data_IF_080456451885
#
_entry.id   IF_080456451885
#
_cell.length_a   1.000
_cell.length_b   1.000
_cell.length_c   1.000
_cell.angle_alpha   90.00
_cell.angle_beta   90.00
_cell.angle_gamma   90.00
#
_symmetry.space_group_name_H-M   'P 1'
#
loop_
_entity.id
_entity.type
_entity.pdbx_description
1 polymer ?
#
# COMPACT_ATOMS: atom_id res chain seq x y z
N UNK A 1 29.29 5.81 -17.66
CA UNK A 1 29.48 4.29 -17.82
C UNK A 1 28.40 3.58 -17.14
N UNK A 2 27.79 2.61 -17.78
CA UNK A 2 26.63 1.98 -17.30
C UNK A 2 26.93 1.50 -15.92
N UNK A 3 25.54 1.55 -14.67
CA UNK A 3 26.35 0.81 -13.61
C UNK A 3 26.62 -0.90 -13.74
N UNK A 4 27.55 -1.57 -13.07
CA UNK A 4 28.40 -2.87 -12.98
C UNK A 4 28.71 -3.47 -14.55
N UNK A 5 29.02 -2.70 -14.84
CA UNK A 5 30.02 -2.93 -16.33
C UNK A 5 30.77 -3.74 -16.43
N UNK A 6 31.79 -3.37 -14.78
CA UNK A 6 32.48 -4.66 -14.34
C UNK A 6 32.54 -5.65 -14.51
N UNK A 7 30.98 -6.05 -13.58
CA UNK A 7 30.46 -7.31 -13.54
C UNK A 7 30.05 -8.19 -14.85
N UNK A 8 29.18 -7.33 -15.38
CA UNK A 8 28.89 -7.97 -16.94
C UNK A 8 29.84 -7.93 -17.85
N UNK A 9 30.76 -7.32 -17.87
CA UNK A 9 32.25 -7.88 -17.97
C UNK A 9 33.34 -8.82 -17.33
N UNK A 10 32.42 -9.76 -16.51
CA UNK A 10 32.97 -10.70 -15.93
C UNK A 10 34.57 -10.39 -15.15
N UNK A 11 34.54 -9.06 -14.83
CA UNK A 11 35.97 -8.41 -14.35
C UNK A 11 35.69 -8.62 -13.02
N UNK A 12 34.50 -8.53 -12.44
CA UNK A 12 34.10 -8.99 -10.80
C UNK A 12 32.97 -10.15 -11.00
N UNK A 13 33.08 -10.93 -9.78
CA UNK A 13 32.65 -11.50 -9.22
C UNK A 13 30.78 -10.78 -8.48
N UNK A 14 30.01 -11.14 -8.89
CA UNK A 14 28.87 -10.42 -8.59
C UNK A 14 28.23 -10.95 -7.34
N UNK A 15 27.97 -9.72 -6.32
CA UNK A 15 27.59 -9.92 -4.64
C UNK A 15 26.35 -9.39 -4.90
N UNK A 16 25.35 -10.38 -4.43
CA UNK A 16 23.91 -10.27 -4.24
C UNK A 16 23.46 -9.26 -3.10
N UNK A 17 22.66 -8.37 -3.07
CA UNK A 17 22.66 -7.22 -2.24
C UNK A 17 21.14 -7.28 -2.19
N UNK A 18 20.49 -6.98 -0.45
CA UNK A 18 19.14 -7.62 -0.19
C UNK A 18 18.94 -6.32 1.07
N UNK A 19 18.03 -6.37 1.83
CA UNK A 19 17.53 -5.43 2.63
C UNK A 19 18.85 -5.82 4.13
N UNK A 20 19.18 -4.98 4.88
CA UNK A 20 20.43 -5.05 5.85
C UNK A 20 21.60 -5.08 5.07
N UNK A 21 21.74 -5.14 3.58
CA UNK A 21 22.84 -4.65 3.08
C UNK A 21 23.63 -3.25 2.82
N UNK A 22 24.93 -3.25 3.55
CA UNK A 22 25.27 -1.35 3.74
C UNK A 22 26.86 -1.80 2.93
N UNK A 23 26.88 -0.54 2.54
CA UNK A 23 28.40 0.13 2.10
C UNK A 23 29.12 0.10 3.03
N UNK A 24 30.27 0.40 2.65
CA UNK A 24 31.77 -0.01 3.65
C UNK A 24 31.45 1.80 4.34
N UNK A 25 31.37 1.93 5.37
CA UNK A 25 31.03 3.28 6.27
C UNK A 25 29.99 3.65 6.17
N UNK A 26 28.55 3.08 5.49
CA UNK A 26 27.52 3.76 5.65
C UNK A 26 26.50 3.37 7.02
N UNK A 27 27.07 2.03 7.39
CA UNK A 27 26.00 1.55 8.76
C UNK A 27 25.84 2.76 9.36
N UNK A 28 24.98 3.23 10.50
CA UNK A 28 24.43 4.17 11.22
C UNK A 28 25.62 4.05 12.50
N UNK A 29 26.21 5.25 12.99
CA UNK A 29 26.45 5.39 14.51
C UNK A 29 25.76 4.95 15.45
N UNK A 30 24.34 5.25 15.45
CA UNK A 30 23.16 5.47 16.65
C UNK A 30 21.80 4.13 15.79
N UNK A 31 22.61 3.24 15.61
CA UNK A 31 21.44 2.49 15.16
C UNK A 31 19.44 2.47 15.83
N UNK A 32 19.66 2.32 16.95
CA UNK A 32 18.79 2.78 17.78
C UNK A 32 17.40 3.95 17.22
N UNK A 33 18.23 5.25 16.99
CA UNK A 33 17.81 6.07 16.58
C UNK A 33 17.54 5.95 14.74
N UNK A 34 18.33 5.16 14.00
CA UNK A 34 17.73 4.88 12.86
C UNK A 34 16.59 3.82 12.28
N UNK A 35 16.50 3.16 13.74
CA UNK A 35 15.00 2.52 12.96
C UNK A 35 14.39 2.43 14.20
N UNK A 36 14.36 3.41 15.04
CA UNK A 36 13.45 4.40 15.57
C UNK A 36 12.20 4.51 14.79
N UNK A 37 12.53 5.95 13.83
CA UNK A 37 11.03 6.08 12.68
C UNK A 37 11.30 4.88 12.42
N UNK A 38 10.97 3.41 11.75
CA UNK A 38 11.01 2.72 11.17
C UNK A 38 9.75 1.95 12.11
N UNK A 39 10.07 1.73 13.15
CA UNK A 39 9.89 0.37 13.98
C UNK A 39 9.17 1.28 15.77
N UNK A 40 8.47 2.28 15.27
CA UNK A 40 8.14 3.19 16.74
C UNK A 40 6.85 2.65 17.20
N UNK A 41 6.40 1.44 16.67
CA UNK A 41 4.88 0.13 17.31
C UNK A 41 5.78 -0.87 17.60
N UNK A 42 7.21 -1.48 17.05
CA UNK A 42 7.57 -2.43 17.23
C UNK A 42 8.58 -2.63 18.45
N UNK A 43 9.22 -1.07 18.70
CA UNK A 43 10.19 -1.17 19.46
C UNK A 43 10.13 -1.34 20.89
N UNK A 44 8.74 -1.53 21.12
CA UNK A 44 8.29 -1.57 22.80
C UNK A 44 8.20 -3.07 23.20
N UNK A 45 7.83 -4.24 22.20
CA UNK A 45 7.84 -5.59 22.03
C UNK A 45 8.48 -6.02 21.19
N UNK A 46 9.48 -5.50 21.06
CA UNK A 46 10.90 -6.64 20.63
C UNK A 46 12.30 -5.91 20.88
N UNK A 47 13.12 -6.22 21.13
CA UNK A 47 14.56 -5.86 21.25
C UNK A 47 15.28 -5.30 19.98
N UNK A 48 15.00 -6.72 19.11
CA UNK A 48 15.58 -6.69 17.84
C UNK A 48 15.18 -5.12 16.94
N UNK A 49 14.09 -5.41 17.35
CA UNK A 49 13.60 -4.06 16.02
C UNK A 49 13.61 -2.49 16.56
N UNK A 50 15.15 -2.18 17.98
CA UNK A 50 16.09 -1.48 17.48
C UNK A 50 17.03 -1.57 17.05
N UNK A 51 17.68 -2.90 16.32
CA UNK A 51 18.70 -3.11 15.52
C UNK A 51 18.45 -3.48 14.62
N UNK A 52 17.97 -4.41 14.33
CA UNK A 52 17.77 -4.81 12.80
C UNK A 52 16.67 -4.70 12.19
N UNK A 53 17.10 -4.61 10.41
CA UNK A 53 15.61 -4.95 9.81
C UNK A 53 14.81 -5.84 9.78
N UNK A 54 13.68 -5.95 9.74
CA UNK A 54 12.46 -7.33 9.97
C UNK A 54 12.20 -7.43 8.47
N UNK A 55 12.33 -8.78 8.00
CA UNK A 55 11.98 -9.24 6.46
C UNK A 55 10.21 -10.00 6.48
N UNK A 56 9.33 -9.10 6.23
CA UNK A 56 8.07 -9.38 5.69
C UNK A 56 7.84 -10.77 4.91
N UNK A 57 8.95 -11.50 4.19
CA UNK A 57 8.85 -12.93 3.66
C UNK A 57 9.21 -14.29 4.37
N UNK A 58 10.48 -14.21 5.09
CA UNK A 58 11.05 -15.46 6.04
C UNK A 58 10.97 -14.90 7.21
N UNK A 59 10.17 -13.78 8.04
CA UNK A 59 9.97 -13.79 9.63
C UNK A 59 11.23 -13.79 9.95
N UNK A 60 12.31 -12.99 9.40
CA UNK A 60 13.91 -12.94 10.08
C UNK A 60 13.87 -11.57 10.50
N UNK A 61 15.32 -11.25 11.68
CA UNK A 61 15.73 -9.91 11.39
C UNK A 61 17.33 -9.87 11.24
N UNK A 62 17.09 -8.85 10.36
CA UNK A 62 18.31 -8.66 9.01
C UNK A 62 19.49 -7.61 9.94
N UNK A 63 20.39 -8.10 10.35
CA UNK A 63 21.39 -6.87 10.89
C UNK A 63 22.02 -6.12 9.98
N UNK A 64 22.86 -5.17 10.18
CA UNK A 64 23.59 -4.96 8.54
C UNK A 64 24.79 -5.59 8.34
N UNK A 65 24.84 -6.11 7.10
CA UNK A 65 25.68 -6.82 6.43
C UNK A 65 26.85 -5.80 5.60
N UNK A 66 27.68 -5.64 6.04
CA UNK A 66 28.84 -5.02 5.25
C UNK A 66 28.60 -5.74 3.94
N UNK A 67 28.26 -4.74 2.40
CA UNK A 67 29.19 -5.41 1.15
C UNK A 67 30.61 -5.38 0.72
N UNK A 68 31.28 -4.96 1.90
CA UNK A 68 33.28 -4.98 1.27
C UNK A 68 33.37 -4.27 0.26
N UNK A 69 32.36 -3.21 0.03
CA UNK A 69 32.66 -2.75 -1.43
C UNK A 69 32.30 -1.10 -1.22
N UNK A 70 32.46 0.07 -1.27
CA UNK A 70 32.68 1.79 -0.80
C UNK A 70 30.94 1.91 -1.54
N UNK A 71 30.75 1.38 -2.51
CA UNK A 71 29.61 2.08 -3.07
C UNK A 71 28.55 1.21 -3.99
N UNK A 72 28.51 -0.24 -3.52
CA UNK A 72 27.54 -1.07 -4.49
C UNK A 72 26.48 -0.58 -4.07
N UNK A 73 25.61 -0.35 -3.02
CA UNK A 73 24.26 -0.23 -2.01
C UNK A 73 24.05 0.99 -2.99
N UNK A 74 25.04 2.27 -2.47
CA UNK A 74 24.85 3.16 -3.37
C UNK A 74 24.27 2.82 -4.95
N UNK A 75 25.27 2.78 -5.60
CA UNK A 75 24.84 2.74 -6.73
C UNK A 75 23.81 2.24 -7.62
N UNK A 76 23.95 0.93 -6.27
CA UNK A 76 22.17 0.60 -6.82
C UNK A 76 20.88 1.85 -6.92
N UNK A 77 20.48 2.43 -5.99
CA UNK A 77 20.15 3.53 -5.04
C UNK A 77 20.50 4.44 -6.41
N UNK A 78 21.36 4.65 -6.81
CA UNK A 78 21.34 5.71 -7.75
C UNK A 78 20.67 5.69 -9.46
N UNK A 79 20.96 3.77 -9.74
CA UNK A 79 20.06 3.35 -10.67
C UNK A 79 18.53 3.48 -10.51
N UNK A 80 17.96 2.86 -9.13
CA UNK A 80 17.08 3.18 -8.92
C UNK A 80 16.01 4.38 -9.30
N UNK A 81 16.83 5.60 -8.50
CA UNK A 81 16.45 6.88 -8.78
C UNK A 81 16.73 7.60 -10.16
N UNK A 82 17.23 7.20 -11.14
CA UNK A 82 17.23 7.65 -12.41
C UNK A 82 16.52 6.84 -13.28
N UNK A 83 16.30 5.76 -12.56
CA UNK A 83 15.07 4.70 -13.62
C UNK A 83 13.62 5.45 -12.72
N UNK A 84 13.49 6.12 -12.25
CA UNK A 84 12.15 6.53 -11.70
C UNK A 84 11.65 5.61 -10.36
N UNK A 85 12.26 4.46 -9.73
CA UNK A 85 11.84 3.77 -8.74
C UNK A 85 12.57 3.91 -7.14
N UNK A 86 13.40 5.00 -7.15
CA UNK A 86 13.34 5.53 -5.39
C UNK A 86 13.36 6.87 -5.80
N UNK A 87 12.62 8.00 -6.61
CA UNK A 87 13.18 9.45 -6.51
C UNK A 87 13.27 10.29 -4.69
N UNK A 88 12.78 9.73 -3.65
CA UNK A 88 12.77 10.45 -2.42
C UNK A 88 13.37 9.42 -1.56
N UNK A 89 14.85 9.06 -2.02
CA UNK A 89 15.47 8.25 -1.20
C UNK A 89 16.35 9.08 -0.43
N UNK A 90 16.62 8.81 0.84
CA UNK A 90 17.37 9.40 2.39
C UNK A 90 18.63 8.72 2.35
N UNK A 91 18.69 7.38 2.55
CA UNK A 91 19.36 6.60 2.95
C UNK A 91 20.76 5.85 2.76
N UNK A 92 21.33 6.82 1.77
CA UNK A 92 22.91 6.79 0.60
C UNK A 92 23.87 5.34 1.19
N UNK A 93 23.80 4.62 0.39
CA UNK A 93 24.45 3.16 1.25
C UNK A 93 24.22 2.02 1.51
N UNK A 94 23.00 2.05 2.55
CA UNK A 94 22.06 1.29 3.41
C UNK A 94 20.78 0.97 2.53
N UNK A 95 20.59 -1.28 2.43
CA UNK A 95 19.83 -1.47 2.26
C UNK A 95 18.53 -2.02 2.82
N UNK A 96 17.92 0.05 3.09
CA UNK A 96 16.84 -0.76 3.87
C UNK A 96 15.23 -0.63 3.25
N UNK A 97 14.31 -0.77 3.85
CA UNK A 97 13.01 -0.26 3.51
C UNK A 97 12.32 -0.20 2.26
N UNK A 98 12.93 1.35 1.64
CA UNK A 98 12.30 1.86 1.02
C UNK A 98 13.19 1.77 -0.46
N UNK A 99 14.59 1.22 -0.62
CA UNK A 99 15.45 0.25 -0.88
C UNK A 99 14.95 -0.74 -1.64
N UNK A 100 14.50 -1.36 -0.59
CA UNK A 100 14.00 -3.14 -0.78
C UNK A 100 12.68 -2.54 -1.63
N UNK A 101 11.83 -1.42 -1.55
CA UNK A 101 10.56 -0.94 -2.33
C UNK A 101 10.56 -1.01 -3.32
N UNK A 102 11.68 0.11 -3.85
CA UNK A 102 11.94 0.77 -5.01
C UNK A 102 12.69 -0.62 -5.67
N UNK A 103 13.63 -1.52 -5.51
CA UNK A 103 13.55 -2.78 -6.14
C UNK A 103 12.63 -3.43 -6.44
N UNK A 104 11.82 -3.78 -5.59
CA UNK A 104 10.63 -4.59 -5.73
C UNK A 104 9.77 -3.88 -7.10
N UNK A 105 9.78 -2.36 -6.81
CA UNK A 105 8.80 -1.88 -8.05
C UNK A 105 9.53 -2.08 -9.05
N UNK A 106 10.99 -2.03 -9.41
CA UNK A 106 11.84 -2.40 -10.62
C UNK A 106 11.54 -3.72 -11.13
N UNK A 107 11.67 -4.82 -10.30
CA UNK A 107 10.92 -6.09 -10.71
C UNK A 107 9.90 -6.14 -11.65
N UNK A 108 8.72 -6.11 -10.44
CA UNK A 108 7.46 -5.75 -11.10
C UNK A 108 7.14 -5.32 -12.33
N UNK A 109 8.76 -3.90 -13.12
CA UNK A 109 7.75 -3.24 -13.81
C UNK A 109 8.54 -4.11 -14.74
N UNK A 110 9.66 -4.90 -14.67
CA UNK A 110 10.33 -5.14 -15.89
C UNK A 110 9.76 -6.41 -16.17
N UNK A 111 8.92 -7.30 -15.36
CA UNK A 111 8.14 -8.66 -15.51
C UNK A 111 7.06 -8.52 -15.88
N UNK A 112 6.06 -7.61 -15.54
CA UNK A 112 4.72 -7.17 -15.73
C UNK A 112 4.73 -6.18 -16.86
N UNK A 113 5.05 -4.88 -16.93
CA UNK A 113 5.04 -3.81 -17.98
C UNK A 113 6.09 -4.23 -18.99
N UNK A 114 7.17 -4.86 -18.92
CA UNK A 114 8.06 -5.17 -20.23
C UNK A 114 7.72 -6.43 -20.53
N UNK A 115 7.09 -6.91 -19.81
CA UNK A 115 6.65 -9.31 -20.43
C UNK A 115 7.47 -9.77 -19.67
N UNK A 116 8.57 -9.53 -19.34
CA UNK A 116 9.99 -10.10 -18.81
C UNK A 116 10.15 -11.14 -17.84
N UNK A 117 9.46 -12.40 -17.42
CA UNK A 117 9.47 -12.87 -16.59
C UNK A 117 10.75 -13.60 -16.32
N UNK A 118 11.93 -13.57 -17.00
CA UNK A 118 13.50 -13.96 -16.82
C UNK A 118 13.74 -12.88 -15.19
N UNK A 119 13.57 -12.11 -15.38
CA UNK A 119 13.75 -10.89 -13.71
C UNK A 119 13.64 -11.39 -12.45
N UNK A 120 12.58 -12.80 -12.72
CA UNK A 120 12.20 -13.60 -11.63
C UNK A 120 10.75 -12.75 -10.76
N UNK A 121 10.93 -12.85 -9.62
CA UNK A 121 9.70 -12.74 -8.47
C UNK A 121 10.41 -11.51 -8.37
N UNK A 122 9.37 -10.37 -7.90
CA UNK A 122 9.26 -8.72 -7.34
C UNK A 122 9.92 -9.32 -5.34
N UNK A 123 11.04 -9.97 -5.53
CA UNK A 123 11.26 -10.23 -4.03
C UNK A 123 12.07 -9.33 -3.40
N UNK A 124 13.07 -7.56 -3.68
CA UNK A 124 13.77 -6.92 -3.29
C UNK A 124 15.21 -7.34 -3.45
N UNK A 125 15.36 -8.63 -3.95
CA UNK A 125 17.28 -9.07 -3.88
C UNK A 125 17.39 -8.93 -5.00
N UNK A 126 18.62 -7.92 -5.16
CA UNK A 126 19.19 -8.04 -6.47
C UNK A 126 20.35 -8.76 -6.66
N UNK A 127 20.01 -10.25 -7.55
CA UNK A 127 20.43 -11.13 -8.04
C UNK A 127 21.23 -10.34 -9.51
N UNK A 128 22.04 -11.92 -9.77
CA UNK A 128 22.40 -11.79 -11.64
C UNK A 128 21.63 -10.97 -12.40
N UNK A 129 20.21 -11.34 -12.54
CA UNK A 129 18.78 -11.02 -13.31
C UNK A 129 18.48 -9.32 -13.40
N UNK A 130 18.47 -9.46 -12.02
CA UNK A 130 17.94 -7.58 -11.87
C UNK A 130 19.40 -6.77 -11.86
N UNK A 131 20.60 -7.27 -11.80
CA UNK A 131 21.67 -6.49 -12.28
C UNK A 131 21.43 -6.23 -13.75
N UNK A 132 21.40 -7.51 -14.42
CA UNK A 132 21.57 -7.71 -16.15
C UNK A 132 20.70 -6.42 -16.84
N UNK A 133 19.06 -6.94 -15.91
CA UNK A 133 18.05 -5.94 -16.46
C UNK A 133 18.60 -3.91 -15.99
N UNK A 134 18.72 -3.85 -14.86
CA UNK A 134 19.52 -2.48 -14.44
C UNK A 134 20.71 -2.24 -15.55
N UNK A 135 21.45 -2.94 -15.82
CA UNK A 135 22.73 -2.31 -16.49
C UNK A 135 21.61 -2.29 -18.34
N UNK A 136 21.20 -2.92 -18.42
CA UNK A 136 20.47 -2.70 -19.81
C UNK A 136 19.45 -1.54 -19.83
N UNK A 137 18.76 -0.95 -18.52
CA UNK A 137 18.14 0.22 -18.53
C UNK A 137 18.65 1.10 -18.34
N UNK A 138 19.94 1.65 -18.04
CA UNK A 138 21.25 2.03 -17.50
C UNK A 138 21.61 2.51 -18.75
N UNK A 139 21.81 1.83 -19.90
CA UNK A 139 22.69 1.85 -20.70
C UNK A 139 21.77 2.63 -21.65
N UNK A 140 20.61 2.12 -21.95
CA UNK A 140 19.29 2.70 -22.60
C UNK A 140 18.76 4.10 -21.89
N UNK A 141 19.32 4.79 -21.02
CA UNK A 141 18.57 5.57 -20.12
C UNK A 141 17.13 5.31 -20.20
N UNK A 142 16.79 4.44 -20.25
CA UNK A 142 15.23 4.06 -19.53
C UNK A 142 14.99 4.74 -18.33
N UNK A 143 13.52 5.46 -18.25
CA UNK A 143 12.89 5.90 -17.01
C UNK A 143 11.57 4.99 -17.09
N UNK A 144 11.11 4.51 -15.91
CA UNK A 144 9.83 4.27 -15.78
C UNK A 144 8.93 5.17 -16.15
N UNK A 145 7.32 5.16 -16.84
CA UNK A 145 6.47 5.78 -17.11
C UNK A 145 5.54 5.82 -15.73
N UNK A 146 5.68 5.45 -14.67
CA UNK A 146 5.52 5.47 -13.66
C UNK A 146 5.80 6.83 -12.41
N UNK A 147 7.19 7.46 -13.19
CA UNK A 147 8.04 8.15 -12.59
C UNK A 147 7.82 9.47 -13.69
N UNK A 148 7.30 10.64 -13.57
CA UNK A 148 7.05 11.81 -14.29
C UNK A 148 7.48 12.96 -14.20
N UNK A 149 8.75 12.73 -13.01
CA UNK A 149 9.39 13.92 -12.89
C UNK A 149 9.17 14.71 -11.33
N UNK A 150 9.39 16.01 -10.88
CA UNK A 150 8.98 16.34 -9.56
C UNK A 150 8.36 17.23 -10.10
N UNK A 151 7.62 17.52 -10.73
CA UNK A 151 6.38 18.25 -11.23
C UNK A 151 5.03 17.09 -12.08
N UNK A 152 4.92 16.45 -11.60
CA UNK A 152 4.14 15.31 -12.16
C UNK A 152 2.41 15.95 -12.91
N UNK A 153 2.34 15.88 -14.39
CA UNK A 153 0.83 16.59 -15.17
C UNK A 153 0.18 15.25 -15.20
N UNK A 154 -0.92 15.38 -14.31
CA UNK A 154 -2.14 14.75 -13.69
C UNK A 154 -2.66 13.86 -14.97
N UNK A 155 -3.04 12.51 -15.00
CA UNK A 155 -3.51 12.14 -16.36
C UNK A 155 -5.10 12.51 -15.93
N UNK A 156 -5.69 12.60 -17.07
CA UNK A 156 -6.79 12.71 -17.37
C UNK A 156 -8.25 11.91 -16.53
N UNK A 157 -7.71 10.62 -16.02
CA UNK A 157 -8.22 9.84 -15.17
C UNK A 157 -8.23 10.29 -13.57
N UNK A 158 -6.37 10.78 -13.30
CA UNK A 158 -6.34 11.46 -12.30
C UNK A 158 -7.17 12.59 -11.67
N UNK A 159 -7.52 13.39 -12.27
CA UNK A 159 -8.17 14.44 -13.01
C UNK A 159 -9.80 14.60 -12.42
N UNK A 160 -10.40 13.67 -13.71
CA UNK A 160 -11.47 13.12 -13.21
C UNK A 160 -11.86 12.20 -11.61
N UNK A 161 -11.01 11.51 -10.99
CA UNK A 161 -11.75 11.14 -9.48
C UNK A 161 -11.14 12.22 -8.58
N UNK A 162 -10.41 13.17 -8.55
CA UNK A 162 -9.98 14.39 -8.04
C UNK A 162 -11.12 15.18 -7.96
N UNK A 163 -11.78 15.82 -9.52
CA UNK A 163 -13.25 16.16 -9.63
C UNK A 163 -14.42 15.39 -8.90
N UNK A 164 -14.83 14.20 -9.26
CA UNK A 164 -15.39 13.38 -8.04
C UNK A 164 -15.28 13.78 -6.77
N UNK A 165 -14.40 13.26 -6.21
CA UNK A 165 -14.33 13.37 -5.29
C UNK A 165 -14.59 15.12 -4.00
N UNK A 166 -14.45 15.77 -4.80
CA UNK A 166 -14.73 17.37 -4.95
C UNK A 166 -16.12 17.66 -4.65
N UNK A 167 -16.44 16.50 -5.74
CA UNK A 167 -18.00 17.11 -6.16
C UNK A 167 -18.65 15.92 -4.96
N UNK A 168 -18.45 14.92 -4.46
CA UNK A 168 -18.88 14.39 -3.88
C UNK A 168 -18.84 14.89 -1.95
N UNK A 169 -17.65 15.60 -1.94
CA UNK A 169 -17.69 16.08 -0.69
C UNK A 169 -19.10 17.63 -0.80
N UNK A 170 -18.93 18.13 -1.85
CA UNK A 170 -20.36 19.20 -2.14
C UNK A 170 -21.63 18.67 -2.31
N UNK A 171 -21.95 17.61 -2.21
CA UNK A 171 -23.29 16.78 -1.91
C UNK A 171 -23.53 16.14 -1.04
N UNK A 172 -22.48 15.92 -0.07
CA UNK A 172 -22.76 15.13 1.42
C UNK A 172 -22.92 16.85 2.29
N UNK A 173 -22.19 17.80 1.93
CA UNK A 173 -22.28 19.07 2.63
C UNK A 173 -23.64 19.58 2.32
N UNK A 174 -24.24 19.47 1.21
CA UNK A 174 -25.56 20.29 0.84
C UNK A 174 -26.58 19.03 1.26
N UNK A 175 -26.27 17.66 1.12
CA UNK A 175 -27.10 16.31 1.46
C UNK A 175 -26.50 15.84 2.42
N UNK A 176 -26.21 16.32 3.75
CA UNK A 176 -25.27 15.28 4.97
C UNK A 176 -25.98 13.72 4.76
N UNK A 177 -25.28 12.99 4.37
CA UNK A 177 -25.76 11.75 5.35
C UNK A 177 -25.32 11.30 6.46
N UNK A 178 -26.26 10.50 7.07
CA UNK A 178 -26.65 10.13 8.58
C UNK A 178 -25.34 10.03 9.00
N UNK A 179 -24.25 9.30 8.68
CA UNK A 179 -22.78 9.16 9.29
C UNK A 179 -22.10 10.12 9.20
N UNK A 180 -22.28 11.04 8.24
CA UNK A 180 -21.32 12.05 7.94
C UNK A 180 -21.70 13.42 8.86
N UNK A 181 -23.26 13.90 9.30
CA UNK A 181 -23.72 14.22 10.15
C UNK A 181 -23.16 13.63 11.86
N UNK A 182 -22.94 12.34 11.89
CA UNK A 182 -22.53 11.76 13.34
C UNK A 182 -21.20 12.20 13.48
N UNK A 183 -20.06 12.18 12.50
CA UNK A 183 -18.88 12.25 12.39
C UNK A 183 -18.93 13.77 12.61
N UNK A 184 -19.20 14.74 11.96
CA UNK A 184 -19.22 16.10 12.40
C UNK A 184 -19.50 16.79 13.70
N UNK A 185 -20.62 16.11 14.06
CA UNK A 185 -21.21 16.27 15.60
C UNK A 185 -20.60 15.63 16.60
N UNK A 186 -19.39 14.89 16.38
CA UNK A 186 -18.53 14.01 17.21
C UNK A 186 -17.77 14.85 18.32
N UNK A 187 -17.60 14.86 19.52
CA UNK A 187 -16.88 15.67 20.01
C UNK A 187 -15.03 15.06 19.93
N UNK A 188 -14.86 13.85 19.36
CA UNK A 188 -13.75 13.10 19.28
C UNK A 188 -13.83 12.40 17.73
N UNK A 189 -12.65 12.49 17.01
CA UNK A 189 -12.86 11.22 15.54
C UNK A 189 -11.38 11.39 15.61
N UNK A 190 -10.42 11.60 16.38
CA UNK A 190 -9.02 10.62 16.16
C UNK A 190 -8.52 10.97 15.33
N UNK A 191 -8.73 9.69 14.69
CA UNK A 191 -7.56 10.09 12.80
C UNK A 191 -9.02 10.34 11.62
N UNK A 192 -9.57 10.08 12.16
CA UNK A 192 -11.42 10.68 11.21
C UNK A 192 -11.64 12.51 11.00
N UNK A 193 -11.60 12.52 9.91
CA UNK A 193 -11.62 13.58 9.62
C UNK A 193 -13.53 14.32 9.92
N UNK A 194 -13.80 15.24 10.01
CA UNK A 194 -14.74 16.27 9.55
C UNK A 194 -15.09 16.34 8.45
N UNK A 195 -16.36 16.30 7.57
CA UNK A 195 -16.76 17.04 6.54
C UNK A 195 -15.92 18.10 5.75
N UNK A 196 -16.04 19.30 7.01
CA UNK A 196 -15.63 20.63 6.44
C UNK A 196 -14.04 20.80 6.53
N UNK A 197 -12.96 19.45 6.88
CA UNK A 197 -11.77 19.44 6.75
C UNK A 197 -11.15 18.59 5.76
N UNK A 198 -12.16 17.76 5.22
CA UNK A 198 -11.56 17.08 3.74
C UNK A 198 -11.03 17.83 2.40
N UNK A 199 -9.69 17.66 2.13
CA UNK A 199 -9.15 17.78 1.15
C UNK A 199 -8.23 16.72 0.32
N UNK A 200 -7.94 17.24 -0.97
CA UNK A 200 -7.23 16.49 -1.50
C UNK A 200 -6.18 16.75 -2.79
N UNK A 201 -5.50 17.48 -1.66
CA UNK A 201 -4.04 17.96 -2.33
C UNK A 201 -3.06 17.11 -3.35
N UNK A 202 -2.83 17.27 -4.51
CA UNK A 202 -2.51 16.92 -5.67
C UNK A 202 -1.01 15.66 -5.38
N UNK A 203 -0.24 16.56 -3.98
CA UNK A 203 1.13 16.48 -3.64
C UNK A 203 1.20 15.22 -2.97
N UNK A 204 -0.21 15.04 -2.03
CA UNK A 204 -0.50 14.02 -1.19
C UNK A 204 -0.87 12.84 -1.44
N UNK A 205 -0.56 11.45 -0.93
CA UNK A 205 -1.01 10.16 -1.41
C UNK A 205 -2.26 10.40 -0.77
N UNK A 206 -3.21 9.87 -2.13
CA UNK A 206 -4.56 9.30 -1.78
C UNK A 206 -4.92 8.24 -2.06
N UNK A 207 -5.57 7.14 -0.98
CA UNK A 207 -6.16 6.28 -1.15
C UNK A 207 -7.88 6.19 -1.51
N UNK A 208 -8.45 5.84 -2.23
CA UNK A 208 -10.06 5.69 -2.19
C UNK A 208 -10.29 4.12 -1.81
N UNK A 209 -11.40 4.01 -1.15
CA UNK A 209 -11.79 2.64 -1.10
C UNK A 209 -13.61 3.24 -1.40
N UNK A 210 -14.57 2.32 -2.34
CA UNK A 210 -15.43 2.29 -2.90
C UNK A 210 -16.05 0.92 -2.40
N UNK A 211 -16.69 0.88 -1.27
CA UNK A 211 -17.68 0.15 -0.26
C UNK A 211 -19.05 0.20 -1.73
N UNK A 212 -19.38 -1.11 -1.82
CA UNK A 212 -20.49 -1.72 -2.32
C UNK A 212 -21.25 -2.52 -1.49
N UNK A 213 -22.64 -2.90 -2.11
CA UNK A 213 -23.34 -3.47 -1.62
C UNK A 213 -23.62 -3.96 -0.18
N UNK A 214 -23.28 -2.46 0.89
CA UNK A 214 -23.05 -2.99 2.46
C UNK A 214 -24.29 -3.50 3.15
N UNK A 215 -25.70 -2.77 2.32
CA UNK A 215 -26.70 -3.18 2.57
C UNK A 215 -27.12 -4.71 2.94
N UNK A 216 -26.64 -5.24 1.70
CA UNK A 216 -26.70 -7.15 1.52
C UNK A 216 -26.07 -7.58 2.41
N UNK A 217 -27.58 -8.31 3.74
CA UNK A 217 -26.52 -9.30 4.69
C UNK A 217 -25.72 -10.24 4.13
N UNK A 218 -25.12 -10.30 3.97
CA UNK A 218 -24.50 -11.85 3.83
C UNK A 218 -23.31 -12.17 4.41
N UNK A 219 -23.29 -13.29 5.19
CA UNK A 219 -22.24 -13.89 6.04
C UNK A 219 -21.03 -14.42 5.45
N UNK A 220 -20.87 -14.33 4.59
CA UNK A 220 -19.63 -14.69 3.92
C UNK A 220 -19.55 -13.73 2.72
N UNK A 221 -19.30 -12.47 2.95
CA UNK A 221 -18.84 -11.40 1.80
C UNK A 221 -17.46 -12.09 1.07
N UNK A 222 -17.68 -11.28 -0.05
CA UNK A 222 -16.25 -11.17 -1.04
C UNK A 222 -15.31 -10.20 -1.11
N UNK A 223 -14.33 -10.39 -1.67
CA UNK A 223 -13.49 -9.34 -2.19
C UNK A 223 -14.19 -8.34 -3.36
N UNK A 224 -15.65 -7.96 -3.18
CA UNK A 224 -16.21 -7.01 -4.29
C UNK A 224 -16.12 -5.49 -4.51
N UNK A 225 -15.06 -4.93 -3.64
CA UNK A 225 -14.57 -3.66 -3.39
C UNK A 225 -13.56 -3.35 -4.02
N UNK A 226 -13.80 -2.01 -4.48
CA UNK A 226 -12.72 -1.14 -5.31
C UNK A 226 -11.69 -0.63 -4.70
N UNK A 227 -10.43 -0.56 -4.54
CA UNK A 227 -9.88 0.60 -4.38
C UNK A 227 -8.70 1.18 -5.10
N UNK A 228 -8.72 2.63 -4.78
CA UNK A 228 -7.93 3.73 -6.27
C UNK A 228 -7.12 4.15 -5.45
N UNK A 229 -5.65 3.88 -5.87
CA UNK A 229 -4.46 4.97 -5.32
C UNK A 229 -4.19 5.84 -6.25
N UNK A 230 -4.38 6.93 -5.62
CA UNK A 230 -4.04 8.22 -6.41
C UNK A 230 -2.62 8.93 -6.11
N UNK A 231 -2.11 8.48 -6.81
CA UNK A 231 -0.27 9.39 -6.31
C UNK A 231 0.66 9.72 -7.65
N UNK A 232 1.41 10.76 -7.63
CA UNK A 232 1.65 11.57 -8.18
C UNK A 232 0.99 11.67 -9.76
N UNK A 233 -0.16 12.09 -9.76
CA UNK A 233 -1.05 12.22 -11.18
C UNK A 233 -1.69 10.81 -12.35
N UNK A 234 -1.36 9.70 -11.44
CA UNK A 234 -1.40 8.26 -11.78
C UNK A 234 -2.61 8.02 -10.77
N UNK A 235 -2.95 6.92 -11.63
CA UNK A 235 -4.57 6.05 -10.86
C UNK A 235 -3.68 4.60 -11.03
N UNK A 236 -3.66 4.10 -9.75
CA UNK A 236 -3.26 2.54 -9.68
C UNK A 236 -4.47 1.91 -9.19
N UNK A 237 -5.81 0.81 -9.72
CA UNK A 237 -7.08 -0.28 -8.79
C UNK A 237 -6.44 -1.22 -8.42
N UNK A 238 -7.13 -1.56 -7.95
CA UNK A 238 -7.14 -2.54 -6.58
C UNK A 238 -7.95 -3.22 -6.36
N UNK A 239 -8.62 -4.53 -6.11
CA UNK A 239 -9.84 -4.54 -5.08
C UNK A 239 -9.70 -5.77 -4.22
N UNK A 240 -10.22 -5.85 -3.01
CA UNK A 240 -10.54 -6.30 -1.94
C UNK A 240 -12.17 -6.51 -1.22
N UNK A 241 -12.00 -5.83 0.02
CA UNK A 241 -13.13 -5.62 1.12
C UNK A 241 -12.81 -4.08 2.13
N UNK A 242 -13.98 -3.83 1.95
CA UNK A 242 -14.27 -2.53 3.06
C UNK A 242 -14.80 -3.26 4.30
N UNK A 243 -15.83 -4.30 3.77
CA UNK A 243 -16.56 -4.55 4.90
C UNK A 243 -15.80 -6.11 5.86
N UNK A 244 -16.41 -6.13 6.93
CA UNK A 244 -15.91 -7.50 7.90
C UNK A 244 -16.74 -8.62 7.14
N UNK A 245 -15.78 -9.91 7.36
CA UNK A 245 -16.74 -10.71 7.48
C UNK A 245 -17.15 -11.79 8.45
N UNK A 246 -19.00 -11.58 8.48
CA UNK A 246 -19.66 -11.93 9.91
C UNK A 246 -19.56 -13.68 10.22
N UNK A 247 -19.07 -14.32 9.46
CA UNK A 247 -18.90 -15.56 9.84
C UNK A 247 -17.66 -15.79 10.75
N UNK A 248 -16.86 -15.06 10.76
CA UNK A 248 -15.45 -15.17 11.68
C UNK A 248 -15.32 -13.67 12.76
N UNK A 249 -16.07 -13.00 12.73
CA UNK A 249 -16.41 -11.79 13.16
C UNK A 249 -17.12 -11.70 14.54
N UNK A 250 -16.79 -10.82 15.46
CA UNK A 250 -18.26 -10.66 16.40
C UNK A 250 -19.42 -10.10 16.02
N UNK A 251 -20.27 -10.79 16.61
CA UNK A 251 -21.38 -9.99 16.37
C UNK A 251 -21.64 -8.67 16.34
N UNK A 252 -20.85 -8.07 16.85
CA UNK A 252 -20.95 -6.65 16.85
C UNK A 252 -20.09 -5.79 15.95
N UNK A 253 -20.07 -6.37 14.59
CA UNK A 253 -18.77 -5.77 13.69
C UNK A 253 -18.41 -4.23 13.69
N UNK A 254 -17.12 -4.10 13.63
CA UNK A 254 -17.08 -2.68 13.13
C UNK A 254 -16.77 -2.57 11.82
N UNK A 255 -17.98 -1.60 11.13
CA UNK A 255 -17.70 -0.66 9.84
C UNK A 255 -16.87 0.59 10.40
N UNK A 256 -15.84 0.55 9.17
CA UNK A 256 -15.50 1.99 8.97
C UNK A 256 -16.41 2.56 8.13
N UNK A 257 -16.55 3.54 9.10
CA UNK A 257 -17.69 5.28 8.92
C UNK A 257 -16.84 5.82 7.55
N UNK A 258 -17.92 5.88 6.33
CA UNK A 258 -17.63 7.03 5.36
C UNK A 258 -16.66 8.20 5.73
N UNK A 259 -15.89 8.37 4.88
CA UNK A 259 -15.48 10.15 4.84
C UNK A 259 -13.78 9.72 4.77
N UNK A 260 -13.28 10.83 5.17
CA UNK A 260 -11.58 10.96 5.40
C UNK A 260 -11.20 10.68 6.59
N UNK A 261 -9.66 10.02 6.64
CA UNK A 261 -9.26 9.40 7.33
C UNK A 261 -7.53 9.41 7.44
N UNK A 262 -7.14 9.78 8.05
CA UNK A 262 -5.58 9.74 8.30
C UNK A 262 -4.43 8.02 8.30
N UNK A 263 -3.89 7.95 7.43
CA UNK A 263 -2.99 6.75 7.82
C UNK A 263 -1.77 6.77 7.82
N UNK A 264 -0.58 5.72 7.89
CA UNK A 264 0.64 5.67 7.51
C UNK A 264 0.70 4.13 7.51
N UNK A 265 2.01 4.19 6.60
CA UNK A 265 2.47 2.75 6.60
C UNK A 265 3.31 2.33 7.81
N UNK A 266 3.15 1.17 8.12
CA UNK A 266 3.39 0.72 10.10
C UNK A 266 3.46 -0.27 10.09
N UNK A 267 3.67 -1.28 11.00
CA UNK A 267 3.77 -2.79 11.44
C UNK A 267 2.96 -3.41 11.76
N UNK A 268 1.69 -4.48 11.21
CA UNK A 268 0.65 -5.06 11.53
C UNK A 268 1.30 -6.50 11.94
N UNK A 269 0.23 -7.02 13.14
CA UNK A 269 0.16 -8.35 13.76
C UNK A 269 1.07 -8.32 14.46
N UNK A 270 1.96 -7.24 15.04
CA UNK A 270 3.34 -7.02 15.49
C UNK A 270 3.59 -8.31 17.02
N UNK A 271 1.91 -8.83 17.09
CA UNK A 271 1.91 -9.86 18.50
C UNK A 271 2.39 -11.67 18.28
N UNK A 272 2.21 -11.44 16.58
CA UNK A 272 2.43 -12.91 15.89
C UNK A 272 3.24 -12.26 15.11
N UNK A 273 4.59 -13.20 15.61
CA UNK A 273 5.96 -12.38 14.84
C UNK A 273 6.13 -13.29 13.61
N UNK A 274 5.61 -14.19 13.10
CA UNK A 274 5.78 -15.18 11.64
C UNK A 274 4.26 -14.59 10.61
N UNK A 275 3.81 -13.62 11.85
CA UNK A 275 2.56 -12.46 10.59
C UNK A 275 2.95 -11.24 10.25
N UNK A 276 4.01 -11.09 10.48
CA UNK A 276 4.41 -9.59 10.52
C UNK A 276 4.50 -9.16 9.34
N UNK A 277 4.02 -7.79 8.83
CA UNK A 277 4.20 -7.27 7.50
C UNK A 277 3.72 -5.99 7.55
N UNK A 278 4.02 -4.74 6.29
CA UNK A 278 3.66 -3.45 6.57
C UNK A 278 2.31 -3.25 5.86
N UNK A 279 1.32 -2.46 6.67
CA UNK A 279 0.11 -1.86 6.78
C UNK A 279 -0.34 -0.77 6.93
N UNK A 280 -1.10 0.18 6.82
CA UNK A 280 -1.75 1.30 6.44
C UNK A 280 -2.47 1.08 7.90
N UNK A 281 -1.96 1.99 8.85
CA UNK A 281 -2.63 2.06 10.06
C UNK A 281 -3.18 3.46 10.46
N UNK A 282 -4.08 3.19 11.28
CA UNK A 282 -4.77 4.79 11.80
C UNK A 282 -3.09 5.95 12.11
N UNK A 283 -3.40 6.83 11.73
CA UNK A 283 -1.87 7.93 12.30
C UNK A 283 -1.49 8.08 13.80
N UNK A 284 -1.77 8.82 14.12
CA UNK A 284 -1.53 8.57 15.44
C UNK A 284 -1.57 7.67 16.64
N UNK A 285 -2.17 6.76 16.05
CA UNK A 285 -2.49 5.16 17.00
C UNK A 285 -3.32 5.47 18.08
N UNK A 286 -4.61 6.50 18.08
CA UNK A 286 -6.26 6.97 18.27
C UNK A 286 -6.75 6.00 17.54
N UNK A 287 -6.60 6.22 16.17
CA UNK A 287 -7.96 5.37 15.97
C UNK A 287 -8.72 6.06 14.64
N UNK A 288 -9.44 5.48 13.96
CA UNK A 288 -10.62 5.74 13.15
C UNK A 288 -12.07 5.72 13.88
N UNK A 289 -13.35 6.44 13.91
CA UNK A 289 -14.94 6.69 14.20
C UNK A 289 -15.58 5.24 13.29
N UNK A 290 -15.83 4.23 13.87
CA UNK A 290 -16.65 3.28 13.74
C UNK A 290 -18.01 3.10 13.01
N UNK A 291 -18.85 2.60 13.29
CA UNK A 291 -20.12 2.17 13.15
C UNK A 291 -20.53 0.81 13.50
N UNK A 292 -21.44 -0.13 14.00
CA UNK A 292 -21.52 -1.47 14.72
C UNK A 292 -22.75 -1.40 13.99
N UNK A 293 -22.49 -2.91 13.54
CA UNK A 293 -23.56 -3.77 13.47
C UNK A 293 -24.23 -3.79 14.97
N UNK A 294 -25.71 -3.20 15.19
CA UNK A 294 -26.06 -3.52 16.66
C UNK A 294 -27.18 -4.96 16.73
N UNK A 295 -27.98 -4.66 15.68
CA UNK A 295 -28.97 -5.90 15.48
C UNK A 295 -28.77 -7.59 15.06
N UNK A 296 -27.08 -7.59 14.59
CA UNK A 296 -26.63 -8.91 14.21
C UNK A 296 -26.92 -9.46 12.69
N UNK A 297 -27.68 -8.41 11.81
CA UNK A 297 -27.87 -8.84 10.64
C UNK A 297 -26.98 -8.87 9.45
N UNK A 298 -25.56 -8.65 9.68
CA UNK A 298 -24.58 -8.95 8.89
C UNK A 298 -24.41 -7.57 7.62
N UNK A 299 -24.70 -6.45 8.17
CA UNK A 299 -25.01 -5.59 7.59
C UNK A 299 -24.79 -3.98 7.80
N UNK A 300 -24.21 -3.52 7.08
CA UNK A 300 -24.54 -1.92 7.51
C UNK A 300 -25.50 -0.89 7.31
N UNK A 301 -26.75 -1.06 8.29
CA UNK A 301 -28.19 -0.34 7.85
C UNK A 301 -28.42 1.27 8.43
N UNK A 302 -29.66 1.30 7.74
CA UNK A 302 -29.66 2.65 8.51
C UNK A 302 -30.36 2.73 10.11
N UNK A 303 -30.62 1.71 10.77
CA UNK A 303 -31.02 1.16 11.95
C UNK A 303 -28.97 1.52 12.75
N UNK A 304 -28.32 0.76 12.43
CA UNK A 304 -26.85 0.73 12.73
C UNK A 304 -26.85 2.38 12.78
N UNK A 305 -26.64 2.85 11.81
CA UNK A 305 -26.33 4.92 11.72
C UNK A 305 -27.05 5.35 12.48
N UNK A 306 -28.62 5.06 13.13
CA UNK A 306 -29.19 5.45 13.97
C UNK A 306 -28.94 5.17 15.54
N UNK A 307 -28.57 4.26 15.77
CA UNK A 307 -27.64 3.41 16.67
C UNK A 307 -26.36 4.65 17.31
N UNK A 308 -25.61 4.97 16.60
CA UNK A 308 -24.87 5.95 16.17
C UNK A 308 -23.34 5.70 16.18
N UNK A 309 -22.25 6.39 16.28
CA UNK A 309 -21.18 6.34 15.85
C UNK A 309 -19.86 5.83 16.98
N UNK A 310 -19.26 5.39 17.13
CA UNK A 310 -18.19 4.82 18.12
C UNK A 310 -16.97 5.00 17.54
N UNK A 311 -15.58 5.16 18.84
CA UNK A 311 -14.51 5.03 18.63
C UNK A 311 -14.34 6.29 19.37
N UNK A 312 -12.63 6.41 18.90
CA UNK A 312 -11.92 6.16 18.20
C UNK A 312 -10.93 4.75 18.36
N UNK A 313 -11.38 3.79 17.09
CA UNK A 313 -10.71 2.50 17.13
C UNK A 313 -9.52 2.43 16.45
N UNK A 314 -8.37 1.82 17.13
CA UNK A 314 -7.14 1.70 16.23
C UNK A 314 -6.54 0.20 16.05
N UNK A 315 -7.90 -0.36 15.62
CA UNK A 315 -7.46 -1.80 14.91
C UNK A 315 -8.12 -1.85 13.76
N UNK A 316 -8.84 -0.81 12.91
CA UNK A 316 -9.06 -0.63 11.70
C UNK A 316 -8.01 -0.27 11.16
N UNK A 317 -7.13 -1.68 10.45
CA UNK A 317 -6.06 -0.66 9.47
C UNK A 317 -6.08 -1.39 7.74
N UNK A 318 -5.78 -0.99 7.11
CA UNK A 318 -5.45 -1.84 5.49
C UNK A 318 -4.92 -2.47 5.00
N UNK A 319 -5.05 -3.95 4.92
CA UNK A 319 -3.97 -4.78 4.83
C UNK A 319 -4.21 -5.81 3.90
N UNK A 320 -3.75 -6.92 3.76
CA UNK A 320 -3.46 -7.93 2.78
C UNK A 320 -4.07 -9.12 3.24
N UNK A 321 -5.09 -9.75 2.23
CA UNK A 321 -5.93 -10.94 2.16
C UNK A 321 -5.87 -11.99 1.40
N UNK A 322 -4.54 -11.97 1.15
CA UNK A 322 -4.13 -13.15 0.49
C UNK A 322 -4.51 -13.01 -0.73
N UNK A 323 -4.05 -13.68 -1.81
CA UNK A 323 -4.76 -13.61 -3.16
C UNK A 323 -5.96 -13.35 -3.84
N UNK A 324 -7.03 -13.23 -2.41
CA UNK A 324 -8.08 -12.55 -3.16
C UNK A 324 -9.27 -13.84 -3.08
N UNK A 325 -8.85 -15.13 -2.84
CA UNK A 325 -9.49 -16.47 -2.79
C UNK A 325 -10.91 -16.15 -1.66
N UNK A 326 -10.63 -15.42 -0.04
CA UNK A 326 -10.71 -15.34 0.40
C UNK A 326 -11.02 -13.54 1.41
N UNK A 327 -12.05 -13.46 1.92
CA UNK A 327 -11.89 -12.39 3.21
C UNK A 327 -11.52 -12.73 4.23
N UNK A 328 -10.52 -12.09 4.97
CA UNK A 328 -10.00 -11.85 6.14
C UNK A 328 -10.45 -10.64 6.67
N UNK A 329 -10.92 -9.33 6.14
CA UNK A 329 -11.85 -8.28 7.19
C UNK A 329 -12.39 -8.96 8.41
N UNK A 330 -12.20 -8.23 9.77
CA UNK A 330 -12.89 -8.27 10.81
C UNK A 330 -13.30 -7.06 10.86
N UNK A 331 -13.57 -5.80 10.32
CA UNK A 331 -13.87 -4.64 10.33
C UNK A 331 -12.70 -4.11 9.74
N UNK A 332 -11.51 -4.38 9.27
CA UNK A 332 -10.08 -3.54 8.30
C UNK A 332 -10.64 -3.60 6.89
N UNK A 333 -9.84 -3.07 6.32
CA UNK A 333 -10.01 -2.48 4.74
C UNK A 333 -9.34 -3.52 4.47
N UNK A 334 -9.14 -4.55 3.73
CA UNK A 334 -7.99 -5.87 2.54
C UNK A 334 -8.42 -5.66 1.29
N UNK A 335 -6.76 -5.78 0.97
CA UNK A 335 -6.53 -5.89 -0.68
C UNK A 335 -6.21 -7.35 -0.97
N UNK A 336 -7.05 -7.33 -2.10
CA UNK A 336 -6.21 -8.74 -3.01
C UNK A 336 -4.92 -8.62 -3.14
N UNK A 337 -4.05 -9.71 -3.30
CA UNK A 337 -2.80 -9.53 -3.41
C UNK A 337 -2.85 -10.18 -5.26
N UNK A 338 -3.86 -11.12 -5.98
CA UNK A 338 -3.64 -11.79 -7.18
C UNK A 338 -3.33 -10.94 -8.34
N UNK A 339 -4.03 -9.38 -8.40
CA UNK A 339 -3.88 -9.01 -9.86
C UNK A 339 -4.66 -7.21 -8.91
N UNK A 340 -4.03 -6.28 -10.48
CA UNK A 340 -4.40 -4.84 -10.48
C UNK A 340 -4.38 -4.71 -11.51
N UNK A 341 -5.13 -3.06 -11.72
CA UNK A 341 -4.55 -2.63 -12.73
C UNK A 341 -4.00 -1.21 -12.82
N UNK A 342 -2.61 -0.88 -13.22
CA UNK A 342 -1.29 0.12 -13.51
C UNK A 342 -2.36 1.26 -14.06
N UNK A 343 -1.29 2.57 -13.84
CA UNK A 343 -1.84 3.29 -14.66
C UNK A 343 -1.88 3.06 -15.58
N UNK A 344 -1.88 2.70 -16.82
CA UNK A 344 -2.47 2.85 -18.23
C UNK A 344 -3.74 2.19 -18.23
N UNK A 345 -4.60 1.65 -17.60
CA UNK A 345 -5.37 0.53 -17.22
C UNK A 345 -5.20 -0.89 -17.47
N UNK A 346 -3.90 -1.46 -17.85
CA UNK A 346 -3.69 -2.72 -17.97
C UNK A 346 -3.78 -3.40 -16.92
N UNK A 347 -4.59 -4.88 -17.10
CA UNK A 347 -4.52 -5.75 -15.98
C UNK A 347 -3.24 -6.35 -15.99
N UNK A 348 -2.49 -6.31 -14.54
CA UNK A 348 -1.33 -7.08 -14.51
C UNK A 348 -1.99 -8.46 -13.10
N UNK A 349 -1.35 -9.70 -14.04
CA UNK A 349 -1.56 -10.73 -13.16
C UNK A 349 -0.28 -11.09 -12.18
N UNK A 350 -0.76 -11.12 -10.67
CA UNK A 350 0.18 -11.66 -9.80
C UNK A 350 -0.36 -12.99 -9.55
N UNK A 351 -0.82 -13.48 -10.07
CA UNK A 351 -1.20 -15.13 -9.25
C UNK A 351 0.17 -15.96 -9.92
N UNK A 352 0.61 -15.86 -10.60
CA UNK A 352 2.32 -16.75 -10.30
C UNK A 352 2.99 -16.99 -9.61
N UNK A 353 2.67 -15.33 -8.55
CA UNK A 353 3.99 -15.64 -7.25
C UNK A 353 3.30 -14.52 -6.54
N UNK A 354 1.94 -14.66 -6.44
CA UNK A 354 1.11 -14.05 -5.26
C UNK A 354 1.09 -15.40 -3.92
N UNK A 355 1.06 -14.65 -2.91
CA UNK A 355 0.82 -16.08 -1.72
C UNK A 355 -0.77 -15.66 -1.55
N UNK A 356 -1.76 -16.94 -1.28
CA UNK A 356 -2.48 -17.04 -1.24
C UNK A 356 -2.58 -16.82 0.87
N UNK A 357 -1.39 -17.40 1.16
CA UNK A 357 -1.34 -17.45 3.00
C UNK A 357 -0.16 -17.25 3.32
N UNK A 358 0.02 -17.26 4.84
CA UNK A 358 2.05 -16.74 5.54
C UNK A 358 2.84 -17.25 4.96
N UNK A 359 2.42 -18.51 4.58
CA UNK A 359 3.15 -20.24 4.83
C UNK A 359 3.91 -20.12 3.00
N UNK A 360 3.44 -19.04 2.40
CA UNK A 360 4.25 -19.77 1.15
C UNK A 360 4.79 -18.51 0.83
N UNK A 361 5.01 -17.17 1.68
CA UNK A 361 5.97 -16.17 1.54
C UNK A 361 7.24 -16.68 1.75
N UNK A 362 7.62 -17.21 2.37
CA UNK A 362 9.22 -17.96 2.80
C UNK A 362 9.08 -19.00 1.79
N UNK A 363 8.53 -19.56 1.02
CA UNK A 363 9.04 -20.13 -0.54
C UNK A 363 9.19 -19.14 -1.48
N UNK A 364 8.83 -17.86 -1.54
CA UNK A 364 9.77 -17.01 -2.65
C UNK A 364 8.42 -16.77 -3.07
N UNK A 365 7.26 -16.85 -2.11
CA UNK A 365 6.16 -15.72 -3.28
C UNK A 365 5.89 -14.19 -2.32
N UNK A 366 5.59 -13.33 -3.10
CA UNK A 366 5.30 -12.51 -2.71
C UNK A 366 3.70 -12.22 -1.71
N UNK A 367 3.27 -10.45 -1.37
CA UNK A 367 1.70 -10.07 -1.41
C UNK A 367 1.16 -9.91 -2.58
N UNK A 368 1.94 -10.15 -3.84
CA UNK A 368 1.98 -9.56 -5.55
C UNK A 368 1.09 -8.14 -5.15
N UNK A 369 0.35 -8.00 -5.75
CA UNK A 369 -0.78 -6.12 -5.97
C UNK A 369 -0.87 -5.27 -4.76
N UNK A 370 -0.52 -6.39 -3.74
CA UNK A 370 -0.55 -5.57 -2.28
C UNK A 370 0.73 -4.71 -2.38
N UNK A 371 1.68 -5.67 -2.52
CA UNK A 371 3.26 -5.59 -2.35
C UNK A 371 3.26 -4.15 -3.59
N UNK A 372 2.86 -4.10 -4.38
CA UNK A 372 2.93 -2.95 -5.55
C UNK A 372 2.37 -1.15 -4.53
N UNK A 373 1.32 -1.86 -4.40
CA UNK A 373 0.30 -0.56 -3.21
C UNK A 373 1.18 -0.17 -2.25
N UNK A 374 1.72 -1.07 -1.37
CA UNK A 374 2.59 -0.71 -0.70
C UNK A 374 4.25 -0.08 -0.46
N UNK A 375 4.46 -0.59 -1.65
CA UNK A 375 5.57 0.12 -2.31
C UNK A 375 5.66 1.65 -2.95
N UNK A 376 4.63 1.66 -3.90
CA UNK A 376 4.43 2.97 -4.64
C UNK A 376 4.07 3.66 -3.22
N UNK A 377 3.58 3.69 -2.16
CA UNK A 377 3.24 4.50 -0.87
C UNK A 377 4.79 4.92 -0.29
N UNK A 378 5.45 3.63 -0.33
CA UNK A 378 7.10 3.96 0.50
C UNK A 378 8.10 5.00 -0.42
N UNK A 379 7.86 4.66 -1.66
CA UNK A 379 8.85 5.13 -2.84
C UNK A 379 8.55 6.36 -3.23
N UNK A 380 7.17 6.42 -3.41
CA UNK A 380 6.85 7.79 -4.00
C UNK A 380 6.05 9.50 -2.96
N UNK A 381 6.13 8.53 -1.70
CA UNK A 381 6.16 9.40 -0.20
C UNK A 381 7.07 10.89 -0.27
N UNK A 382 6.77 11.95 -0.11
CA UNK A 382 7.86 12.58 0.19
C UNK A 382 8.73 12.83 1.15
N UNK A 383 9.61 12.97 1.07
CA UNK A 383 10.54 13.46 2.49
C UNK A 383 10.03 13.55 3.89
N UNK A 384 9.97 13.26 4.90
CA UNK A 384 9.44 13.75 5.97
C UNK A 384 7.55 13.30 6.22
N UNK A 385 7.12 13.17 4.92
CA UNK A 385 5.60 12.79 4.83
C UNK A 385 5.27 11.01 4.90
N UNK A 386 4.75 10.92 5.90
CA UNK A 386 4.58 9.66 6.12
C UNK A 386 3.13 9.37 5.95
N UNK A 387 2.12 10.10 5.80
CA UNK A 387 0.93 10.59 5.36
C UNK A 387 0.26 9.63 4.47
N UNK A 388 -1.34 8.57 4.33
CA UNK A 388 -1.63 8.40 3.57
C UNK A 388 -3.31 8.85 3.73
N UNK A 389 -3.81 9.55 3.11
CA UNK A 389 -5.20 10.36 3.23
C UNK A 389 -6.09 8.85 2.55
N UNK A 390 -6.97 8.54 3.72
CA UNK A 390 -8.10 7.03 2.93
C UNK A 390 -9.08 8.27 3.07
N UNK A 391 -9.53 7.97 1.91
CA UNK A 391 -11.34 8.35 1.09
C UNK A 391 -12.29 7.35 1.48
N UNK A 392 -13.03 6.62 2.29
CA UNK A 392 -14.07 6.24 1.87
C UNK A 392 -15.26 6.23 1.20
N UNK A 393 -15.36 6.42 0.18
CA UNK A 393 -17.49 6.63 -0.27
C UNK A 393 -18.14 4.92 -0.31
N UNK A 394 -19.06 5.14 -0.80
CA UNK A 394 -20.10 4.88 -1.60
C UNK A 394 -20.10 4.32 -3.19
N UNK A 395 -20.68 3.29 -3.62
CA UNK A 395 -21.16 3.01 -5.03
C UNK A 395 -21.69 4.08 -5.71
N UNK A 396 -22.49 4.85 -4.85
CA UNK A 396 -24.10 5.85 -5.28
C UNK A 396 -22.93 7.15 -5.37
N UNK A 397 -22.08 7.36 -4.99
CA UNK A 397 -21.12 8.03 -5.35
C UNK A 397 -20.48 8.64 -6.74
N UNK A 398 -20.49 7.20 -7.26
CA UNK A 398 -20.07 7.22 -8.77
C UNK A 398 -20.95 7.70 -9.65
N UNK A 399 -22.57 7.82 -9.39
CA UNK A 399 -23.62 8.52 -10.18
C UNK A 399 -23.25 10.03 -9.84
N UNK A 400 -22.38 10.52 -9.36
CA UNK A 400 -22.18 12.07 -9.65
C UNK A 400 -21.18 12.47 -10.94
N UNK A 401 -20.76 11.28 -11.17
CA UNK A 401 -19.61 11.65 -12.95
C UNK A 401 -20.77 10.61 -13.76
N UNK A 402 -20.70 11.44 -14.68
CA UNK A 402 -21.55 10.93 -16.12
C UNK A 402 -21.03 9.42 -16.47
N UNK A 403 -19.68 9.35 -16.62
CA UNK A 403 -19.01 8.39 -17.19
C UNK A 403 -18.99 7.13 -16.37
N UNK A 404 -18.95 7.15 -15.20
CA UNK A 404 -19.18 5.77 -14.00
C UNK A 404 -20.36 5.30 -13.67
N UNK A 405 -20.90 5.70 -13.39
CA UNK A 405 -22.47 5.42 -12.69
C UNK A 405 -22.10 4.02 -11.57
N UNK A 406 -23.28 3.93 -10.87
CA UNK A 406 -23.17 2.58 -9.86
C UNK A 406 -22.78 1.44 -10.12
N UNK A 407 -22.85 0.93 -11.81
CA UNK A 407 -22.57 -0.43 -12.38
C UNK A 407 -20.96 -0.17 -12.15
N UNK A 408 -20.14 0.82 -12.49
CA UNK A 408 -18.59 0.95 -12.96
C UNK A 408 -17.50 0.05 -11.93
N UNK A 409 -17.59 0.55 -10.49
CA UNK A 409 -16.69 -0.24 -10.01
C UNK A 409 -17.21 -2.03 -9.59
N UNK A 410 -18.26 -2.53 -9.82
CA UNK A 410 -18.36 -3.88 -10.28
C UNK A 410 -17.63 -4.44 -11.31
N UNK A 411 -17.93 -3.53 -12.22
CA UNK A 411 -16.82 -4.24 -13.71
C UNK A 411 -15.49 -4.44 -13.79
N UNK A 412 -15.05 -2.76 -13.07
CA UNK A 412 -13.61 -2.98 -12.36
C UNK A 412 -13.15 -4.34 -11.85
N UNK A 413 -14.02 -4.50 -10.54
CA UNK A 413 -13.33 -5.85 -9.34
C UNK A 413 -13.57 -6.79 -10.51
N UNK A 414 -14.50 -7.49 -11.45
CA UNK A 414 -14.65 -8.03 -12.19
C UNK A 414 -13.74 -8.90 -12.95
N UNK A 415 -13.50 -7.48 -13.55
CA UNK A 415 -11.97 -7.70 -14.55
C UNK A 415 -10.60 -7.80 -13.83
N UNK A 416 -10.42 -7.54 -12.61
CA UNK A 416 -9.48 -7.54 -12.05
C UNK A 416 -9.38 -9.49 -11.79
N UNK A 417 -10.45 -9.28 -11.23
CA UNK A 417 -10.39 -10.67 -10.37
C UNK A 417 -10.28 -12.35 -11.38
N UNK A 418 -9.21 -12.74 -11.26
CA UNK A 418 -8.38 -13.66 -12.31
C UNK A 418 -8.44 -15.34 -11.76
#
# INVERSE_FOLDING_TARGET
MAIFSSEMNGTEKFKTIRLGSVDNGARPQNEREFFKRYHQDFIAVSSMAKSHFRDEATSDWNAFEPTNKPDLVTSWQDFLQRAGFLPYHQEKGIFGYVTLAGTRLFQEYVRTIEGIADIGVPDGIVGSRSRQHAYRWDEAGKVAHWWTGENPVPSKEYQMWIKLLQDAKAHYQAQPHPVITAVKNAPKTGDTRKIDDWEWNPEDIHLVGIRRNQEKGEANRGNDDLFLLLIRGQVFKFYGSTDPRPETSRSDESYLVEGQHKYRMAWHKISEIKKVYKALKPYTGTGVMVARDKDGDDRLSNADMAAGIEGPNNTINIHWTGSGISNYSQGCQVIAGSSYLNSDNQLIDCSAFASSLYNDLSNGKTRGAYNVLTDLVLVYSPLNQDVVWYTLGRDEVLDLHPDLGSNWADAMVKNMQV
#
